data_IF_092803895701
#
_entry.id   IF_092803895701
#
_cell.length_a   1.000
_cell.length_b   1.000
_cell.length_c   1.000
_cell.angle_alpha   90.00
_cell.angle_beta   90.00
_cell.angle_gamma   90.00
#
_symmetry.space_group_name_H-M   'P 1'
#
loop_
_entity.id
_entity.type
_entity.pdbx_description
1 polymer ?
#
# COMPACT_ATOMS: atom_id res chain seq x y z
N UNK A 1 6.49 10.62 -18.71
CA UNK A 1 6.36 10.16 -17.28
C UNK A 1 4.49 10.54 -17.36
N UNK A 2 4.29 10.01 -16.17
CA UNK A 2 3.13 9.75 -15.77
C UNK A 2 3.16 10.37 -14.52
N UNK A 3 1.90 11.18 -14.27
CA UNK A 3 2.26 11.79 -12.05
C UNK A 3 2.54 10.09 -11.10
N UNK A 4 1.88 9.15 -11.65
CA UNK A 4 2.41 7.82 -10.65
C UNK A 4 3.67 7.42 -11.09
N UNK A 5 4.25 7.47 -12.23
CA UNK A 5 5.91 7.32 -12.37
C UNK A 5 7.09 8.33 -11.73
N UNK A 6 5.96 9.44 -11.78
CA UNK A 6 6.94 10.93 -11.29
C UNK A 6 6.74 10.55 -9.63
N UNK A 7 5.63 10.18 -9.15
CA UNK A 7 5.63 10.39 -7.56
C UNK A 7 6.38 8.67 -6.86
N UNK A 8 6.80 7.83 -7.87
CA UNK A 8 7.06 6.70 -7.41
C UNK A 8 8.63 6.74 -7.41
N UNK A 9 8.62 7.81 -8.50
CA UNK A 9 10.24 8.05 -8.65
C UNK A 9 11.10 6.84 -8.49
N UNK A 10 12.20 6.78 -8.13
CA UNK A 10 13.70 5.88 -7.90
C UNK A 10 13.04 4.65 -6.52
N UNK A 11 11.37 4.76 -6.20
CA UNK A 11 11.60 3.95 -5.01
C UNK A 11 11.69 2.20 -5.66
N UNK A 12 11.52 1.44 -4.56
CA UNK A 12 11.84 -0.11 -5.14
C UNK A 12 10.43 -0.80 -5.21
N UNK A 13 9.81 -0.93 -5.86
CA UNK A 13 8.93 -1.67 -6.05
C UNK A 13 8.82 -3.58 -5.66
N UNK A 14 8.14 -3.93 -5.18
CA UNK A 14 8.05 -5.15 -4.39
C UNK A 14 6.79 -5.77 -4.99
N UNK A 15 5.96 -5.57 -5.11
CA UNK A 15 4.60 -6.26 -5.24
C UNK A 15 3.72 -4.95 -6.17
N UNK A 16 2.81 -5.34 -6.90
CA UNK A 16 1.83 -4.61 -7.89
C UNK A 16 0.47 -5.69 -7.57
N UNK A 17 -0.43 -5.29 -6.89
CA UNK A 17 -1.70 -6.15 -6.97
C UNK A 17 -3.09 -4.94 -7.06
N UNK A 18 -4.15 -5.60 -8.14
CA UNK A 18 -5.27 -4.72 -8.24
C UNK A 18 -6.52 -4.93 -7.99
N UNK A 19 -7.31 -4.35 -7.17
CA UNK A 19 -8.28 -4.52 -6.48
C UNK A 19 -9.75 -4.63 -7.06
N UNK A 20 -10.65 -5.10 -6.38
CA UNK A 20 -11.76 -5.51 -7.47
C UNK A 20 -12.62 -4.33 -8.26
N UNK A 21 -11.94 -2.94 -7.35
CA UNK A 21 -12.86 -1.55 -7.80
C UNK A 21 -11.94 -1.15 -9.21
N UNK A 22 -10.81 -1.89 -9.40
CA UNK A 22 -9.64 -1.45 -10.19
C UNK A 22 -8.61 -0.47 -9.90
N UNK A 23 -8.61 -0.68 -8.28
CA UNK A 23 -7.40 0.42 -7.99
C UNK A 23 -6.21 -0.60 -8.34
N UNK A 24 -4.94 0.28 -8.25
CA UNK A 24 -3.45 -0.25 -8.19
C UNK A 24 -2.77 -0.19 -6.70
N UNK A 25 -2.52 -1.10 -6.11
CA UNK A 25 -1.70 -1.42 -5.03
C UNK A 25 -0.33 -1.65 -5.50
N UNK A 26 0.43 -0.73 -4.42
CA UNK A 26 2.00 -1.07 -4.70
C UNK A 26 2.69 -0.73 -3.45
N UNK A 27 3.00 -2.04 -2.86
CA UNK A 27 4.25 -2.43 -2.23
C UNK A 27 5.52 -1.41 -2.67
N UNK A 28 5.83 -0.67 -1.19
CA UNK A 28 7.17 -0.02 -2.13
C UNK A 28 7.68 -0.59 -0.66
N UNK A 29 9.32 -0.40 -0.67
CA UNK A 29 10.64 -0.43 -0.04
C UNK A 29 11.43 0.44 0.78
N UNK A 30 11.36 0.92 -0.63
CA UNK A 30 12.30 2.05 -0.08
C UNK A 30 11.90 3.41 -0.08
N UNK A 31 12.50 5.16 0.32
CA UNK A 31 12.22 5.99 0.15
C UNK A 31 10.61 6.20 0.97
N UNK A 32 10.35 5.49 2.06
CA UNK A 32 9.70 5.36 3.25
C UNK A 32 7.97 5.94 2.63
N UNK A 33 7.94 5.16 1.21
CA UNK A 33 6.17 5.61 0.78
C UNK A 33 5.56 4.31 1.45
N UNK A 34 5.56 3.37 1.93
CA UNK A 34 4.79 2.69 2.79
C UNK A 34 3.73 1.79 1.62
N UNK A 35 2.53 1.41 1.57
CA UNK A 35 1.77 1.25 0.72
C UNK A 35 0.91 2.55 -0.11
N UNK A 36 1.11 2.74 -1.39
CA UNK A 36 0.60 3.51 -2.63
C UNK A 36 -0.86 2.54 -2.81
N UNK A 37 -1.83 2.92 -3.11
CA UNK A 37 -2.65 3.21 -3.43
C UNK A 37 -2.76 4.06 -4.79
N UNK A 38 -3.20 3.64 -6.21
CA UNK A 38 -3.76 4.56 -7.65
C UNK A 38 -4.58 4.20 -7.68
N UNK A 39 -5.61 5.21 -7.51
CA UNK A 39 -6.82 4.89 -7.89
C UNK A 39 -7.52 5.27 -9.37
N UNK A 40 -8.61 4.56 -10.10
CA UNK A 40 -8.49 4.20 -10.89
C UNK A 40 -9.06 6.15 -11.75
N UNK A 41 -9.52 7.28 -10.82
CA UNK A 41 -9.67 7.97 -10.63
C UNK A 41 -8.58 9.20 -11.07
N UNK A 42 -7.31 8.56 -10.97
CA UNK A 42 -5.81 9.59 -10.86
C UNK A 42 -4.97 10.11 -9.49
N UNK A 43 -6.22 9.40 -8.20
CA UNK A 43 -5.46 10.13 -7.05
C UNK A 43 -4.74 8.89 -6.80
N UNK A 44 -3.91 9.21 -5.93
CA UNK A 44 -2.78 8.32 -5.06
C UNK A 44 -3.03 8.96 -3.57
N UNK A 45 -3.00 7.63 -2.77
CA UNK A 45 -2.95 7.91 -1.57
C UNK A 45 -1.55 6.87 -0.74
N UNK A 46 -0.96 7.20 -0.02
CA UNK A 46 0.03 6.06 0.49
C UNK A 46 -0.66 5.38 2.14
N UNK A 47 0.08 4.78 2.41
CA UNK A 47 0.06 3.89 4.52
C UNK A 47 1.45 3.94 4.79
N UNK A 48 1.68 4.60 5.24
CA UNK A 48 3.09 4.88 6.52
C UNK A 48 2.83 4.27 7.88
N UNK A 49 3.68 4.26 8.53
CA UNK A 49 4.22 4.69 10.14
C UNK A 49 2.51 5.53 10.58
N UNK A 50 2.95 6.37 9.63
CA UNK A 50 1.78 7.96 10.28
C UNK A 50 0.61 7.50 10.42
N UNK A 51 0.38 6.37 9.44
CA UNK A 51 -1.21 6.22 9.31
C UNK A 51 -1.24 4.83 10.51
N UNK A 52 -0.66 4.28 10.88
CA UNK A 52 -0.77 3.21 12.01
C UNK A 52 0.06 1.91 11.01
N UNK A 53 0.54 1.92 10.43
CA UNK A 53 1.54 0.76 9.88
C UNK A 53 3.09 0.57 10.92
N UNK A 54 3.18 -0.57 11.15
CA UNK A 54 4.36 -0.84 12.12
C UNK A 54 5.51 -0.21 11.29
N UNK A 55 6.02 -0.74 9.67
CA UNK A 55 6.72 -0.45 9.41
C UNK A 55 6.30 0.31 7.60
N UNK A 56 6.84 0.76 7.07
CA UNK A 56 6.52 1.31 5.97
C UNK A 56 7.40 0.74 4.75
N UNK A 57 8.41 -0.48 4.73
CA UNK A 57 8.78 -1.45 4.19
C UNK A 57 8.29 -2.56 3.76
N UNK A 58 6.91 -2.25 3.12
CA UNK A 58 6.10 -3.35 2.25
C UNK A 58 6.67 -5.09 1.36
N UNK A 59 6.44 -5.88 1.95
CA UNK A 59 6.59 -6.97 1.43
C UNK A 59 5.91 -7.22 0.18
N UNK A 60 4.31 -7.28 0.63
CA UNK A 60 2.97 -7.55 -0.15
C UNK A 60 1.92 -6.87 0.32
N UNK A 61 1.07 -6.85 -0.68
CA UNK A 61 -0.58 -6.87 -0.51
C UNK A 61 -1.16 -7.24 -1.21
N UNK A 62 -2.40 -7.26 -0.82
CA UNK A 62 -3.43 -8.07 -1.05
C UNK A 62 -4.88 -7.59 -0.88
N UNK A 63 -6.20 -7.55 -1.77
CA UNK A 63 -7.53 -7.57 -0.96
C UNK A 63 -7.93 -9.24 -0.74
N UNK A 64 -8.26 -9.02 0.60
CA UNK A 64 -9.05 -10.16 1.45
C UNK A 64 -10.77 -10.23 0.58
N UNK A 65 -11.34 -10.99 0.78
CA UNK A 65 -12.79 -10.94 0.49
C UNK A 65 -13.48 -10.20 0.79
N UNK A 66 -13.25 -9.88 2.03
CA UNK A 66 -14.34 -8.82 2.61
C UNK A 66 -13.72 -6.93 2.10
N UNK A 67 -13.14 -7.18 0.73
CA UNK A 67 -12.30 -6.08 0.78
C UNK A 67 -11.72 -5.37 1.25
N UNK A 68 -11.37 -5.95 2.32
CA UNK A 68 -10.18 -5.19 3.32
C UNK A 68 -8.56 -5.26 2.58
N UNK A 69 -7.53 -4.75 2.39
CA UNK A 69 -5.88 -4.41 2.24
C UNK A 69 -5.46 -5.02 3.09
N UNK A 70 -4.61 -6.46 3.02
CA UNK A 70 -4.12 -6.94 4.02
C UNK A 70 -2.37 -6.70 3.44
N UNK A 71 -1.30 -6.32 4.24
CA UNK A 71 -0.22 -5.84 3.61
C UNK A 71 0.54 -6.40 5.16
N UNK A 72 1.51 -7.00 4.02
CA UNK A 72 2.81 -7.76 4.87
C UNK A 72 4.05 -6.65 5.11
N UNK A 73 4.21 -5.97 6.07
CA UNK A 73 5.22 -5.65 6.47
C UNK A 73 6.19 -5.90 7.37
N UNK A 74 7.70 -5.33 7.18
CA UNK A 74 8.83 -5.82 7.87
C UNK A 74 8.52 -5.70 10.09
N UNK A 75 7.21 -5.07 10.19
CA UNK A 75 6.81 -5.61 11.26
C UNK A 75 5.66 -6.40 11.83
N UNK A 76 5.38 -6.86 10.80
CA UNK A 76 3.95 -7.68 10.51
C UNK A 76 3.22 -8.00 9.76
N UNK A 77 1.88 -8.09 10.23
CA UNK A 77 0.34 -8.07 8.86
C UNK A 77 -0.39 -6.77 9.49
N UNK A 78 -0.82 -5.56 8.43
CA UNK A 78 -1.99 -4.61 8.76
C UNK A 78 -2.57 -4.83 7.86
N UNK A 79 -3.74 -4.77 8.27
CA UNK A 79 -5.04 -4.39 7.86
C UNK A 79 -5.69 -3.14 7.71
N UNK A 80 -6.02 -3.02 6.40
CA UNK A 80 -6.34 -1.51 5.75
C UNK A 80 -8.34 -1.74 5.40
N UNK A 81 -8.94 -1.03 6.15
CA UNK A 81 -10.29 -1.03 5.91
C UNK A 81 -10.86 0.26 5.52
N UNK A 82 -11.81 0.09 5.15
CA UNK A 82 -12.38 2.18 4.67
C UNK A 82 -11.38 2.98 4.77
N UNK A 83 -10.14 3.15 4.35
CA UNK A 83 -9.38 3.90 4.34
C UNK A 83 -8.26 3.45 4.98
N UNK A 84 -8.46 3.15 6.04
CA UNK A 84 -7.81 3.23 7.72
C UNK A 84 -6.99 1.78 8.02
N UNK A 85 -5.72 2.35 8.55
CA UNK A 85 -5.09 0.86 9.14
C UNK A 85 -5.88 0.71 10.60
N UNK A 86 -6.44 -0.56 10.61
CA UNK A 86 -7.69 -1.11 11.41
C UNK A 86 -6.99 -1.64 12.38
N UNK A 87 -5.95 -2.88 12.19
CA UNK A 87 -5.33 -3.59 12.61
C UNK A 87 -3.65 -4.36 12.33
N UNK A 88 -2.88 -4.17 13.69
CA UNK A 88 -1.42 -4.62 13.37
C UNK A 88 -1.52 -5.82 13.99
N UNK A 89 -0.91 -7.06 13.54
CA UNK A 89 -0.09 -7.97 13.95
C UNK A 89 0.80 -8.18 13.42
N UNK A 90 2.58 -8.37 14.98
CA UNK A 90 3.63 -8.81 14.89
C UNK A 90 4.36 -8.56 16.17
#
# INVERSE_FOLDING_TARGET
ENELTEYLGNTRIRCLDKDADGNLWISTYTNGLGLVCYARSGRITHYTETDGLKNSQIRCSMQADDGSILVGTNGGLAVIKDGKVTSTVG
#
